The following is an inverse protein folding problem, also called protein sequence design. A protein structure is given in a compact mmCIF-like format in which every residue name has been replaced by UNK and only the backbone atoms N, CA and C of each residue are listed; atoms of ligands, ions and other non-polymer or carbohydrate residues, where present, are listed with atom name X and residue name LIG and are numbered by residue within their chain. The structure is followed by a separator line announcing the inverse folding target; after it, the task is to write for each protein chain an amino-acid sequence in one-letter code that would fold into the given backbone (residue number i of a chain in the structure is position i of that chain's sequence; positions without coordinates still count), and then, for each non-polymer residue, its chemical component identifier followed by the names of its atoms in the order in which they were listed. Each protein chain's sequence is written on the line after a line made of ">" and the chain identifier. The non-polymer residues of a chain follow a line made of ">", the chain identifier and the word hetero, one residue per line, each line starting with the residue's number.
data_IF_037370593194
#
_entry.id   IF_037370593194
#
_cell.length_a   1.000
_cell.length_b   1.000
_cell.length_c   1.000
_cell.angle_alpha   90.00
_cell.angle_beta   90.00
_cell.angle_gamma   90.00
#
_symmetry.space_group_name_H-M   'P 1'
#
loop_
_entity.id
_entity.type
_entity.pdbx_description
1 polymer ?
#
# COMPACT_ATOMS: atom_id res chain seq x y z
N UNK A 1 -13.96 -14.26 15.75
CA UNK A 1 -12.68 -14.67 15.20
C UNK A 1 -12.33 -14.10 13.99
N UNK A 2 -13.52 -14.01 13.55
CA UNK A 2 -13.38 -12.85 11.48
C UNK A 2 -13.09 -11.97 11.92
N UNK A 3 -13.35 -10.96 12.93
CA UNK A 3 -13.72 -9.24 13.28
C UNK A 3 -12.05 -9.34 13.67
N UNK A 4 -11.13 -10.33 14.57
CA UNK A 4 -9.82 -10.16 14.92
C UNK A 4 -8.92 -9.88 13.70
N UNK A 5 -9.06 -11.14 12.80
CA UNK A 5 -8.22 -11.23 11.67
C UNK A 5 -8.85 -9.91 10.78
N UNK A 6 -9.86 -9.35 10.61
CA UNK A 6 -9.74 -8.27 10.03
C UNK A 6 -9.35 -7.01 10.35
N UNK A 7 -9.08 -6.98 11.88
CA UNK A 7 -9.01 -5.68 12.45
C UNK A 7 -6.73 -5.90 12.27
N UNK A 8 -6.42 -7.31 12.29
CA UNK A 8 -5.12 -7.11 12.25
C UNK A 8 -4.77 -6.66 10.80
N UNK A 9 -5.43 -7.65 9.84
CA UNK A 9 -5.10 -6.77 8.21
C UNK A 9 -5.22 -5.42 7.86
N UNK A 10 -6.17 -4.87 8.26
CA UNK A 10 -6.35 -3.34 8.92
C UNK A 10 -4.62 -2.78 9.50
N UNK A 11 -4.41 -3.33 10.48
CA UNK A 11 -3.31 -2.71 11.35
C UNK A 11 -2.05 -2.82 10.43
N UNK A 12 -1.97 -4.14 9.84
CA UNK A 12 -0.65 -4.35 8.96
C UNK A 12 -0.87 -3.22 7.51
N UNK A 13 -2.26 -3.33 6.97
CA UNK A 13 -1.97 -2.05 6.10
C UNK A 13 -1.80 -0.71 6.42
N UNK A 14 -2.03 -0.20 7.66
CA UNK A 14 -2.02 1.23 7.95
C UNK A 14 -0.39 1.14 8.62
N UNK A 15 0.44 -0.36 8.83
CA UNK A 15 1.53 -0.05 9.84
C UNK A 15 1.50 0.48 11.02
N UNK A 16 0.27 0.27 11.76
CA UNK A 16 0.01 0.49 13.07
C UNK A 16 0.74 -0.19 14.07
N UNK A 17 1.58 -1.04 14.24
CA UNK A 17 2.50 -1.77 15.14
C UNK A 17 3.93 -0.98 14.93
N UNK A 18 4.25 -0.37 13.81
CA UNK A 18 5.31 0.23 13.92
C UNK A 18 5.58 1.11 15.20
N UNK A 19 7.03 1.02 15.47
CA UNK A 19 7.36 1.49 17.22
C UNK A 19 7.74 3.60 16.20
N UNK A 20 7.12 4.39 15.98
CA UNK A 20 7.68 5.30 14.96
C UNK A 20 8.40 6.36 15.73
N UNK A 21 8.52 6.57 16.92
CA UNK A 21 9.19 7.36 18.00
C UNK A 21 10.87 6.45 17.41
N UNK A 22 11.44 5.10 18.16
CA UNK A 22 12.53 4.63 17.43
C UNK A 22 13.15 4.63 16.22
N UNK A 23 11.93 5.32 15.16
CA UNK A 23 12.75 5.45 13.60
C UNK A 23 12.53 6.58 13.36
N UNK A 24 12.22 7.44 13.82
CA UNK A 24 12.01 9.02 14.28
C UNK A 24 13.71 9.32 14.68
N UNK A 25 13.55 8.97 15.53
CA UNK A 25 14.83 9.12 16.68
C UNK A 25 16.13 8.60 15.32
N UNK A 26 15.82 7.27 14.89
CA UNK A 26 17.07 6.95 14.17
C UNK A 26 17.46 7.69 12.81
N UNK A 27 16.55 8.81 12.29
CA UNK A 27 16.38 9.11 10.77
C UNK A 27 16.85 10.73 11.41
N UNK A 28 16.35 11.25 12.70
CA UNK A 28 17.34 12.05 13.27
C UNK A 28 18.85 11.80 13.50
N UNK A 29 19.01 11.17 14.11
CA UNK A 29 20.31 10.61 14.05
C UNK A 29 21.13 10.71 12.83
N UNK A 30 21.34 9.78 11.70
CA UNK A 30 21.66 9.90 10.19
C UNK A 30 21.73 10.91 9.79
N UNK A 31 20.43 11.65 9.70
CA UNK A 31 20.60 12.61 9.07
C UNK A 31 19.56 13.89 10.13
N UNK A 32 20.39 14.48 10.53
CA UNK A 32 19.15 15.67 10.99
C UNK A 32 18.44 17.08 10.59
N UNK A 33 17.39 16.96 10.88
CA UNK A 33 16.07 17.57 10.23
C UNK A 33 15.53 17.06 8.82
N UNK A 34 16.10 15.82 8.77
CA UNK A 34 14.96 14.74 7.94
C UNK A 34 13.60 14.12 8.16
N UNK A 35 13.38 14.98 9.07
CA UNK A 35 11.99 14.54 9.76
C UNK A 35 11.35 15.72 9.71
N UNK A 36 10.94 16.38 8.82
CA UNK A 36 10.32 17.31 8.35
C UNK A 36 8.91 17.53 8.93
N UNK A 37 8.32 15.80 9.04
CA UNK A 37 6.54 15.74 9.58
C UNK A 37 6.90 14.61 10.58
N UNK A 38 6.62 14.75 11.80
CA UNK A 38 6.33 13.50 12.22
C UNK A 38 5.26 12.35 11.90
N UNK A 39 5.44 10.93 12.86
CA UNK A 39 4.35 9.89 12.52
C UNK A 39 4.16 9.56 11.15
N UNK A 40 4.83 10.00 9.90
CA UNK A 40 4.74 9.34 8.74
C UNK A 40 4.76 7.73 8.41
N UNK A 41 4.37 6.68 8.54
CA UNK A 41 3.65 5.36 8.58
C UNK A 41 4.21 4.98 6.76
N UNK A 42 4.74 3.41 6.70
CA UNK A 42 5.31 2.83 5.29
C UNK A 42 3.25 2.42 4.96
N UNK A 43 2.83 2.74 3.51
CA UNK A 43 1.54 2.06 3.77
C UNK A 43 1.84 0.52 3.63
N UNK A 44 1.33 -0.21 3.94
CA UNK A 44 1.55 -2.16 3.91
C UNK A 44 0.70 -2.24 2.56
N UNK A 45 0.20 -3.42 2.29
CA UNK A 45 -0.31 -3.81 1.00
C UNK A 45 -1.79 -4.97 1.77
N UNK A 46 -2.63 -5.01 1.18
CA UNK A 46 -3.78 -6.10 1.43
C UNK A 46 -2.90 -7.74 0.83
N UNK A 47 -2.98 -7.55 -0.28
CA UNK A 47 -2.57 -8.63 -1.18
C UNK A 47 -1.11 -8.43 -1.65
N UNK A 48 -0.27 -9.17 -1.90
CA UNK A 48 0.95 -9.54 -2.30
C UNK A 48 1.06 -9.56 -3.77
N UNK A 49 -0.45 -10.36 -4.26
CA UNK A 49 -0.63 -10.27 -5.49
C UNK A 49 -0.71 -9.20 -6.23
N UNK A 50 -2.05 -8.44 -5.99
CA UNK A 50 -2.65 -7.09 -6.05
C UNK A 50 -1.07 -5.82 -5.88
N UNK A 51 -0.27 -6.58 -4.80
CA UNK A 51 1.35 -5.35 -5.01
C UNK A 51 1.82 -5.46 -6.47
N UNK A 52 1.91 -6.71 -6.55
CA UNK A 52 3.09 -7.19 -7.50
C UNK A 52 2.52 -6.64 -9.29
N UNK A 53 1.15 -6.68 -9.24
CA UNK A 53 0.53 -6.28 -10.52
C UNK A 53 0.65 -4.74 -10.38
N UNK A 54 0.36 -3.82 -9.45
CA UNK A 54 0.95 -2.37 -8.77
C UNK A 54 2.01 -2.11 -9.07
N UNK A 55 3.02 -2.99 -8.60
CA UNK A 55 4.24 -2.53 -9.08
C UNK A 55 5.00 -2.86 -10.85
N UNK A 56 4.48 -3.41 -11.40
CA UNK A 56 4.33 -3.38 -12.85
C UNK A 56 3.92 -2.70 -13.43
N UNK A 57 2.49 -2.14 -13.16
CA UNK A 57 1.59 -1.60 -14.24
C UNK A 57 2.36 -0.21 -13.26
N UNK A 58 2.86 0.35 -12.78
CA UNK A 58 3.74 1.33 -12.18
C UNK A 58 4.95 1.58 -12.79
N UNK A 59 5.87 0.50 -13.37
CA UNK A 59 6.92 0.88 -13.90
C UNK A 59 7.25 1.79 -15.05
N UNK A 60 8.10 2.50 -15.13
CA UNK A 60 8.27 3.80 -16.22
C UNK A 60 7.31 4.53 -16.56
N UNK A 61 6.30 4.56 -15.70
CA UNK A 61 4.95 5.51 -15.66
C UNK A 61 4.98 6.55 -14.76
N UNK A 62 3.83 7.71 -14.93
CA UNK A 62 3.70 8.43 -13.69
C UNK A 62 2.28 7.66 -13.31
N UNK A 63 2.34 7.85 -11.75
CA UNK A 63 1.36 7.54 -10.82
C UNK A 63 0.01 7.52 -11.12
N UNK A 64 -0.48 8.93 -12.05
CA UNK A 64 -1.51 9.12 -12.34
C UNK A 64 -2.23 7.64 -13.50
N UNK A 65 -1.02 7.91 -14.72
CA UNK A 65 -0.85 6.75 -15.90
C UNK A 65 -1.09 5.16 -14.83
N UNK A 66 -0.37 5.05 -13.89
CA UNK A 66 -0.55 3.17 -13.32
C UNK A 66 -1.79 3.20 -12.80
N UNK A 67 -2.43 4.33 -11.86
CA UNK A 67 -3.77 4.08 -11.81
C UNK A 67 -4.69 4.27 -13.40
N UNK A 68 -4.47 4.30 -13.91
CA UNK A 68 -5.31 4.81 -15.09
C UNK A 68 -5.47 3.68 -15.47
N UNK A 69 -4.01 2.91 -15.33
CA UNK A 69 -4.35 1.20 -16.48
C UNK A 69 -4.67 0.54 -15.54
N UNK A 70 -4.35 0.63 -13.90
CA UNK A 70 -5.09 -0.60 -13.10
C UNK A 70 -6.85 -0.25 -13.34
N UNK A 71 -7.25 0.57 -13.14
CA UNK A 71 -8.44 1.18 -13.43
C UNK A 71 -8.99 -0.02 -14.58
N UNK A 72 -8.50 0.45 -15.74
CA UNK A 72 -8.91 -0.38 -17.10
C UNK A 72 -8.43 -1.60 -17.06
N UNK A 73 -7.85 -2.56 -16.35
CA UNK A 73 -7.44 -3.98 -16.03
C UNK A 73 -8.61 -4.32 -15.47
N UNK A 74 -9.21 -4.00 -14.22
CA UNK A 74 -10.42 -3.99 -13.12
C UNK A 74 -11.18 -3.95 -13.97
N UNK A 75 -11.85 -3.13 -14.80
CA UNK A 75 -12.99 -2.78 -15.73
C UNK A 75 -12.84 -4.25 -17.09
N UNK A 76 -11.72 -4.64 -17.46
CA UNK A 76 -12.13 -5.51 -18.69
C UNK A 76 -11.99 -6.79 -17.82
N UNK A 77 -11.30 -7.67 -16.94
CA UNK A 77 -11.51 -8.45 -16.19
C UNK A 77 -12.97 -8.89 -15.62
N UNK A 78 -13.29 -7.67 -14.44
CA UNK A 78 -14.60 -7.62 -14.04
C UNK A 78 -15.62 -7.97 -14.63
N UNK A 79 -15.46 -7.53 -16.25
CA UNK A 79 -16.84 -7.61 -17.34
C UNK A 79 -16.98 -9.02 -17.85
N UNK A 80 -15.79 -9.28 -17.28
CA UNK A 80 -16.16 -11.07 -18.00
C UNK A 80 -16.39 -12.01 -17.02
N UNK A 81 -16.43 -11.74 -16.20
CA UNK A 81 -16.92 -12.55 -14.50
C UNK A 81 -18.25 -12.59 -14.60
N UNK A 82 -18.82 -11.19 -15.21
CA UNK A 82 -20.68 -10.92 -15.30
C UNK A 82 -21.36 -11.90 -16.34
N UNK A 83 -20.45 -12.63 -17.25
CA UNK A 83 -20.88 -13.53 -18.37
C UNK A 83 -20.90 -14.93 -18.18
N UNK A 84 -20.32 -15.45 -17.00
CA UNK A 84 -19.87 -16.82 -16.61
C UNK A 84 -20.87 -17.38 -15.35
N UNK A 85 -22.06 -16.77 -15.28
CA UNK A 85 -23.17 -17.45 -14.41
C UNK A 85 -24.26 -17.30 -15.35
#
# INVERSE_FOLDING_TARGET
>A
TKLQNLVSDIRRMFDLDADICTVEQHLEYVAPGLVSSKGIRIPGVWSAWEAGVRAILGQQVSVKAAIGQLNLLVATLSGESEKRF
#
